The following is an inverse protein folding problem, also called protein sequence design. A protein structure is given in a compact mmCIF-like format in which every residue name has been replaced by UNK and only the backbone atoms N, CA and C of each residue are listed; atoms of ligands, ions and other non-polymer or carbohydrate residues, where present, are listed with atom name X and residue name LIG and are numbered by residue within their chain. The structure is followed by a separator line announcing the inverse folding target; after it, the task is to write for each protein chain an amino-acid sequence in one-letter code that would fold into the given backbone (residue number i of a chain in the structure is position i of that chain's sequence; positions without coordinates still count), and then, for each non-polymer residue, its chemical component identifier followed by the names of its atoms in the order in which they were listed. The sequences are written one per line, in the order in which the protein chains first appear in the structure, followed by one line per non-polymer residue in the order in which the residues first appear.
data_IF_550923759259
#
_entry.id   IF_550923759259
#
_cell.length_a   1.000
_cell.length_b   1.000
_cell.length_c   1.000
_cell.angle_alpha   90.00
_cell.angle_beta   90.00
_cell.angle_gamma   90.00
#
_symmetry.space_group_name_H-M   'P 1'
#
loop_
_entity.id
_entity.type
_entity.pdbx_description
1 polymer ?
#
# COMPACT_ATOMS: atom_id res chain seq x y z
N UNK A 1 31.36 10.02 -17.32
CA UNK A 1 31.43 9.27 -15.74
C UNK A 1 30.46 10.58 -15.13
N UNK A 2 30.82 11.93 -14.45
CA UNK A 2 30.31 12.77 -13.38
C UNK A 2 28.85 12.92 -13.73
N UNK A 3 28.81 13.30 -15.40
CA UNK A 3 27.48 13.83 -15.53
C UNK A 3 26.27 13.02 -15.20
N UNK A 4 26.78 11.31 -16.14
CA UNK A 4 25.59 10.30 -15.00
C UNK A 4 25.33 10.15 -13.43
N UNK A 5 26.68 10.15 -12.67
CA UNK A 5 26.26 10.24 -11.36
C UNK A 5 25.11 11.58 -11.07
N UNK A 6 25.59 12.79 -12.01
CA UNK A 6 24.56 13.36 -11.22
C UNK A 6 23.33 13.33 -11.72
N UNK A 7 22.83 12.75 -13.14
CA UNK A 7 21.55 12.60 -13.62
C UNK A 7 21.13 11.19 -12.14
N UNK A 8 21.71 10.24 -12.33
CA UNK A 8 21.20 9.55 -11.24
C UNK A 8 20.81 9.88 -9.86
N UNK A 9 21.07 11.17 -9.14
CA UNK A 9 21.28 11.74 -8.61
C UNK A 9 20.28 12.46 -8.12
N UNK A 10 19.77 13.10 -9.14
CA UNK A 10 19.13 14.36 -9.59
C UNK A 10 17.11 12.93 -9.53
N UNK A 11 17.56 11.73 -10.31
CA UNK A 11 16.10 10.42 -10.41
C UNK A 11 16.00 10.19 -9.15
N UNK A 12 16.92 9.85 -8.39
CA UNK A 12 17.00 9.30 -7.03
C UNK A 12 16.33 10.22 -6.30
N UNK A 13 16.56 11.87 -6.12
CA UNK A 13 16.20 12.78 -5.27
C UNK A 13 14.49 12.80 -5.70
N UNK A 14 14.16 12.86 -7.19
CA UNK A 14 12.82 13.33 -7.44
C UNK A 14 11.91 12.02 -7.05
N UNK A 15 12.25 10.99 -7.07
CA UNK A 15 11.83 9.98 -6.65
C UNK A 15 11.62 9.05 -5.34
N UNK A 16 12.15 10.07 -4.35
CA UNK A 16 12.18 10.31 -2.86
C UNK A 16 13.33 8.81 -2.58
N UNK A 17 14.14 9.14 -2.92
CA UNK A 17 15.38 8.21 -3.14
C UNK A 17 15.16 6.55 -3.76
N UNK A 18 14.21 6.51 -4.62
CA UNK A 18 14.21 5.20 -5.02
C UNK A 18 14.59 5.20 -6.85
N UNK A 19 15.11 4.11 -7.29
CA UNK A 19 15.56 4.37 -8.85
C UNK A 19 14.36 3.14 -9.80
N UNK A 20 14.17 3.50 -10.47
CA UNK A 20 13.18 2.16 -11.51
C UNK A 20 14.32 1.98 -13.10
N UNK A 21 14.42 1.44 -13.22
CA UNK A 21 15.09 0.89 -14.42
C UNK A 21 14.15 1.50 -15.71
N UNK A 22 13.10 1.79 -15.75
CA UNK A 22 11.86 2.49 -16.49
C UNK A 22 12.93 3.52 -17.12
N UNK A 23 12.56 4.65 -15.52
CA UNK A 23 13.12 5.93 -15.53
C UNK A 23 14.37 6.36 -15.77
N UNK A 24 15.27 5.39 -15.70
CA UNK A 24 17.03 5.33 -15.97
C UNK A 24 16.96 5.14 -17.53
N UNK A 25 16.22 4.35 -18.27
CA UNK A 25 16.50 3.84 -19.50
C UNK A 25 15.63 5.12 -20.68
N UNK A 26 14.78 6.40 -19.66
CA UNK A 26 14.53 7.18 -20.37
C UNK A 26 15.41 8.69 -20.68
N UNK A 27 16.16 8.22 -19.48
CA UNK A 27 17.05 9.31 -19.03
C UNK A 27 18.90 8.47 -19.82
N UNK A 28 18.80 7.81 -20.95
CA UNK A 28 19.98 7.38 -21.55
C UNK A 28 20.93 6.59 -20.76
N UNK A 29 20.35 5.82 -19.72
CA UNK A 29 21.18 4.81 -19.02
C UNK A 29 20.29 3.48 -18.76
N UNK A 30 21.52 2.46 -19.12
CA UNK A 30 21.30 1.02 -19.50
C UNK A 30 21.21 0.84 -18.48
N UNK A 31 20.91 -1.27 -18.03
CA UNK A 31 21.20 -1.69 -17.56
C UNK A 31 22.06 -2.48 -16.73
N UNK A 32 23.46 -2.13 -17.61
CA UNK A 32 24.75 -2.25 -17.78
C UNK A 32 25.51 -1.55 -16.48
N UNK A 33 24.82 -0.52 -17.17
CA UNK A 33 25.49 1.03 -16.03
C UNK A 33 25.05 0.55 -14.34
N UNK A 34 23.70 0.23 -14.71
CA UNK A 34 23.39 0.30 -13.33
C UNK A 34 23.56 -1.18 -12.55
N UNK A 35 24.04 -2.46 -13.09
CA UNK A 35 24.97 -3.15 -12.98
C UNK A 35 26.31 -2.84 -11.76
N UNK A 36 26.54 -2.03 -13.13
CA UNK A 36 28.40 -1.69 -12.74
C UNK A 36 27.89 -0.48 -11.08
N UNK A 37 26.98 0.31 -11.31
CA UNK A 37 26.76 0.81 -9.87
C UNK A 37 26.54 0.02 -8.75
N UNK A 38 25.79 -1.10 -8.92
CA UNK A 38 25.66 -1.83 -8.16
C UNK A 38 26.46 -2.70 -7.28
N UNK A 39 27.54 -3.18 -8.28
CA UNK A 39 28.40 -3.66 -8.09
C UNK A 39 29.73 -2.83 -7.40
N UNK A 40 29.71 -1.72 -7.58
CA UNK A 40 30.36 -0.64 -6.85
C UNK A 40 29.90 -0.28 -5.14
N UNK A 41 28.80 -0.82 -5.42
CA UNK A 41 28.46 -0.50 -4.11
C UNK A 41 27.54 1.11 -3.91
N UNK A 42 27.01 1.76 -5.06
CA UNK A 42 26.56 3.03 -4.88
C UNK A 42 25.36 3.00 -4.88
N UNK A 43 24.88 1.91 -5.52
CA UNK A 43 23.04 1.51 -5.86
C UNK A 43 22.56 0.14 -4.84
N UNK A 44 21.82 0.21 -4.37
CA UNK A 44 21.17 -1.56 -3.89
C UNK A 44 20.33 -1.48 -4.39
N UNK A 45 20.15 -3.03 -5.24
CA UNK A 45 18.99 -4.08 -6.16
C UNK A 45 17.57 -4.24 -4.92
N UNK A 46 17.04 -3.56 -4.67
CA UNK A 46 15.83 -3.93 -3.59
C UNK A 46 14.62 -4.73 -4.72
N UNK A 47 14.71 -4.94 -5.79
CA UNK A 47 13.75 -5.33 -6.65
C UNK A 47 14.47 -5.60 -7.90
N UNK A 48 13.41 -6.52 -9.06
CA UNK A 48 13.54 -6.61 -10.42
C UNK A 48 13.15 -5.01 -10.97
N UNK A 49 14.72 -4.64 -11.53
CA UNK A 49 14.07 -3.38 -11.74
C UNK A 49 14.04 -2.10 -10.80
N UNK A 50 14.10 -1.95 -9.41
CA UNK A 50 13.89 -1.14 -8.66
C UNK A 50 15.52 -0.77 -8.07
N UNK A 51 15.64 0.20 -7.53
CA UNK A 51 16.94 0.15 -7.21
C UNK A 51 17.10 1.63 -6.03
N UNK A 52 17.67 1.36 -5.34
CA UNK A 52 17.96 2.89 -3.91
C UNK A 52 19.18 2.82 -3.65
N UNK A 53 19.52 4.57 -3.31
CA UNK A 53 21.23 4.55 -2.74
C UNK A 53 21.87 3.77 -1.71
N UNK A 54 22.74 3.20 -2.02
CA UNK A 54 23.22 2.02 -1.11
C UNK A 54 23.85 2.68 0.69
N UNK A 55 23.33 4.01 0.68
CA UNK A 55 23.15 4.74 1.85
C UNK A 55 21.76 5.05 2.10
N UNK A 56 20.91 4.76 1.92
CA UNK A 56 19.23 4.92 2.05
C UNK A 56 18.91 3.57 2.25
N UNK A 57 17.67 3.46 3.54
CA UNK A 57 16.54 2.71 3.39
C UNK A 57 16.01 2.28 2.83
N UNK A 58 15.32 1.27 2.58
CA UNK A 58 14.27 1.06 1.28
C UNK A 58 12.84 1.25 1.75
N UNK A 59 11.98 1.72 1.21
CA UNK A 59 10.74 1.53 1.39
C UNK A 59 9.85 0.42 1.23
N UNK A 60 9.74 -0.17 2.40
CA UNK A 60 8.94 -1.76 2.00
C UNK A 60 7.28 -1.65 1.32
N UNK A 61 6.89 -0.43 1.67
CA UNK A 61 5.89 -0.07 0.86
C UNK A 61 5.57 -0.12 -0.28
N UNK A 62 6.63 0.61 -0.47
CA UNK A 62 6.89 1.00 -2.47
C UNK A 62 7.41 -0.13 -2.87
N UNK A 63 8.77 -0.99 -2.64
CA UNK A 63 8.64 -2.43 -2.57
C UNK A 63 7.56 -3.21 -3.12
N UNK A 64 6.68 -3.75 -1.93
CA UNK A 64 5.79 -4.44 -2.10
C UNK A 64 4.85 -4.27 -3.07
N UNK A 65 4.22 -3.21 -3.36
CA UNK A 65 3.91 -2.23 -4.31
C UNK A 65 3.95 -2.54 -5.41
N UNK A 66 5.71 -2.71 -6.02
CA UNK A 66 5.98 -2.81 -7.06
C UNK A 66 5.81 -4.55 -7.42
N UNK A 67 6.52 -5.27 -6.33
CA UNK A 67 6.60 -6.83 -6.58
C UNK A 67 5.18 -7.09 -7.04
N UNK A 68 4.02 -6.55 -6.35
CA UNK A 68 2.32 -6.70 -6.43
C UNK A 68 2.21 -5.76 -7.09
N UNK A 69 1.74 -5.63 -8.40
CA UNK A 69 1.35 -4.85 -9.39
C UNK A 69 0.05 -4.37 -9.53
N UNK A 70 -0.57 -5.45 -8.62
CA UNK A 70 -2.28 -5.66 -8.98
C UNK A 70 -2.60 -5.18 -6.88
N UNK A 71 -1.61 -4.76 -6.29
CA UNK A 71 -1.77 -4.66 -4.57
C UNK A 71 -1.92 -3.43 -4.98
N UNK A 72 -3.51 -3.60 -3.76
CA UNK A 72 -4.09 -2.19 -3.28
C UNK A 72 -3.81 -3.00 -1.57
N UNK A 73 -2.73 -1.77 -0.82
CA UNK A 73 -3.26 -1.59 0.67
C UNK A 73 -4.54 -1.87 1.04
N UNK A 74 -4.45 -2.69 1.93
CA UNK A 74 -5.75 -2.30 2.87
C UNK A 74 -6.06 -2.94 4.58
N UNK A 75 -6.97 -3.14 4.44
CA UNK A 75 -7.23 -3.80 6.01
C UNK A 75 -6.45 -3.34 7.31
N UNK A 76 -5.67 -3.87 7.87
CA UNK A 76 -5.00 -2.62 9.17
C UNK A 76 -3.36 -2.13 8.69
N UNK A 77 -3.08 -2.01 7.21
CA UNK A 77 -2.05 -1.43 6.91
C UNK A 77 -2.78 -0.03 5.98
N UNK A 78 -3.88 0.08 5.72
CA UNK A 78 -4.90 0.89 5.34
C UNK A 78 -5.07 1.92 6.40
N UNK A 79 -5.59 0.65 7.38
CA UNK A 79 -5.87 1.86 8.84
C UNK A 79 -4.52 2.47 9.10
N UNK A 80 -3.75 2.14 8.80
CA UNK A 80 -2.34 2.61 9.97
C UNK A 80 -2.41 3.86 8.95
N UNK A 81 -2.20 3.85 7.45
CA UNK A 81 -2.27 4.51 6.35
C UNK A 81 -3.17 6.08 6.82
N UNK A 82 -4.34 5.70 7.19
CA UNK A 82 -5.59 6.70 7.83
C UNK A 82 -5.14 7.56 8.66
N UNK A 83 -4.34 6.95 9.64
CA UNK A 83 -4.66 7.13 10.88
C UNK A 83 -5.87 7.04 11.38
N UNK A 84 -6.28 5.54 11.56
CA UNK A 84 -7.70 4.92 12.32
C UNK A 84 -7.07 3.84 12.98
N UNK A 85 -5.31 3.54 13.10
CA UNK A 85 -4.81 3.03 13.92
C UNK A 85 -3.20 3.93 14.24
N UNK A 86 -3.04 3.69 15.44
CA UNK A 86 -1.60 3.49 15.75
C UNK A 86 -0.76 2.64 15.05
N UNK A 87 -1.11 1.55 15.15
CA UNK A 87 -0.09 0.25 15.34
C UNK A 87 0.85 0.03 13.83
N UNK A 88 1.61 -0.10 13.99
CA UNK A 88 2.44 -0.40 12.72
C UNK A 88 1.85 -1.72 12.66
N UNK A 89 1.64 -1.95 11.42
CA UNK A 89 1.15 -3.40 10.72
C UNK A 89 2.19 -4.74 10.72
N UNK A 90 2.26 -5.66 11.55
CA UNK A 90 3.66 -6.75 11.46
C UNK A 90 3.20 -7.41 10.27
N UNK A 91 2.37 -7.65 9.77
CA UNK A 91 1.98 -8.19 8.35
C UNK A 91 1.86 -6.88 7.06
N UNK A 92 2.03 -6.62 5.67
CA UNK A 92 2.05 -5.65 4.67
C UNK A 92 0.59 -6.56 4.53
N UNK A 93 -0.75 -5.65 4.70
CA UNK A 93 -2.19 -6.55 4.02
C UNK A 93 -2.35 -5.58 2.53
N UNK A 94 -2.84 -6.42 1.78
CA UNK A 94 -3.06 -5.96 0.47
C UNK A 94 -4.23 -6.97 -0.17
N UNK A 95 -5.03 -6.12 -0.91
CA UNK A 95 -6.53 -6.90 -1.68
C UNK A 95 -5.49 -6.56 -2.99
N UNK A 96 -5.65 -8.40 -3.51
CA UNK A 96 -5.82 -8.58 -4.94
C UNK A 96 -6.90 -8.86 -5.57
N UNK A 97 -7.13 -9.07 -7.25
CA UNK A 97 -8.10 -9.87 -7.68
C UNK A 97 -8.43 -11.55 -7.62
N UNK A 98 -9.08 -11.40 -7.47
CA UNK A 98 -9.37 -13.17 -7.61
C UNK A 98 -8.43 -13.41 -9.21
N UNK A 99 -7.49 -14.98 -8.72
CA UNK A 99 -7.04 -15.00 -9.85
C UNK A 99 -5.47 -14.41 -10.49
N UNK A 100 -5.40 -13.11 -9.33
CA UNK A 100 -4.57 -12.72 -9.44
C UNK A 100 -3.16 -13.67 -8.75
N UNK A 101 -1.56 -13.74 -9.52
CA UNK A 101 -0.49 -14.20 -8.80
C UNK A 101 0.62 -13.24 -8.49
N UNK A 102 1.55 -13.31 -7.25
CA UNK A 102 2.56 -12.66 -7.37
C UNK A 102 3.55 -13.71 -6.44
N UNK A 103 4.92 -13.18 -6.53
CA UNK A 103 5.98 -14.08 -5.93
C UNK A 103 5.62 -13.83 -4.16
N UNK A 104 4.99 -12.66 -3.65
CA UNK A 104 5.05 -11.64 -2.27
C UNK A 104 3.88 -13.15 -1.67
N UNK A 105 2.85 -13.67 -2.08
CA UNK A 105 1.96 -14.82 -1.88
C UNK A 105 2.87 -16.12 -1.28
N UNK A 106 4.27 -16.38 -1.30
CA UNK A 106 5.33 -17.45 -0.81
C UNK A 106 5.63 -16.84 0.80
N UNK A 107 5.76 -15.65 0.49
CA UNK A 107 6.08 -14.88 1.91
C UNK A 107 5.54 -14.38 3.06
N UNK A 108 4.23 -15.58 3.91
CA UNK A 108 3.37 -15.13 4.67
C UNK A 108 3.58 -14.68 6.03
N UNK A 109 4.98 -14.45 6.19
CA UNK A 109 5.64 -13.98 7.10
C UNK A 109 5.31 -12.04 7.54
N UNK A 110 5.75 -11.74 6.37
CA UNK A 110 5.94 -10.39 5.96
C UNK A 110 4.85 -9.95 5.19
N UNK A 111 3.50 -10.91 4.73
CA UNK A 111 2.48 -9.95 4.11
C UNK A 111 1.41 -11.15 3.92
N UNK A 112 0.37 -10.70 4.05
CA UNK A 112 -1.12 -10.93 4.02
C UNK A 112 -1.78 -10.44 2.94
N UNK A 113 -2.30 -11.56 1.95
CA UNK A 113 -3.51 -11.40 1.37
C UNK A 113 -5.21 -11.61 1.43
N UNK A 114 -5.72 -10.70 0.69
CA UNK A 114 -6.87 -10.89 0.78
C UNK A 114 -7.50 -10.62 -1.06
N UNK A 115 -8.54 -11.63 -0.89
CA UNK A 115 -8.76 -11.69 -2.42
C UNK A 115 -10.71 -10.85 -3.34
N UNK A 116 -10.49 -10.36 -3.78
CA UNK A 116 -11.64 -9.58 -4.03
C UNK A 116 -12.54 -9.97 -5.94
N UNK A 117 -13.53 -9.74 -6.15
CA UNK A 117 -14.05 -10.09 -7.68
C UNK A 117 -13.54 -8.57 -8.04
N UNK A 118 -13.44 -8.62 -9.32
CA UNK A 118 -12.82 -7.64 -10.39
C UNK A 118 -13.64 -6.37 -10.28
N UNK A 119 -15.14 -6.84 -9.88
CA UNK A 119 -15.93 -6.00 -10.20
C UNK A 119 -16.26 -4.83 -8.82
N UNK A 120 -15.44 -5.12 -7.81
CA UNK A 120 -15.49 -4.71 -6.52
C UNK A 120 -14.12 -4.32 -5.85
N UNK A 121 -12.83 -4.46 -7.06
CA UNK A 121 -11.72 -4.60 -6.46
C UNK A 121 -11.08 -3.31 -7.01
N UNK A 122 -11.77 -2.17 -7.72
CA UNK A 122 -11.55 -1.23 -8.08
C UNK A 122 -12.05 -0.22 -7.11
N UNK A 123 -12.54 -0.51 -6.58
CA UNK A 123 -13.78 0.31 -5.41
C UNK A 123 -13.49 1.09 -4.46
N UNK A 124 -12.78 2.44 -4.08
CA UNK A 124 -12.24 3.21 -3.48
C UNK A 124 -10.81 3.12 -3.64
N UNK A 125 -10.24 2.90 -4.58
CA UNK A 125 -8.75 3.03 -4.44
C UNK A 125 -8.21 4.29 -4.61
N UNK A 126 -7.31 4.66 -4.01
CA UNK A 126 -6.51 6.15 -2.91
C UNK A 126 -5.50 5.84 -3.34
N UNK A 127 -5.02 7.23 -3.26
CA UNK A 127 -3.00 7.53 -3.67
C UNK A 127 -3.12 8.18 -2.09
N UNK A 128 -1.93 8.00 -1.10
CA UNK A 128 -1.68 7.93 0.02
C UNK A 128 0.09 8.17 -0.18
N UNK A 129 0.61 8.98 0.42
CA UNK A 129 2.16 8.89 0.85
C UNK A 129 2.74 7.89 1.60
N UNK A 130 3.48 7.27 1.18
CA UNK A 130 4.61 6.43 2.40
C UNK A 130 5.24 7.20 3.53
N UNK A 131 5.61 6.82 4.20
CA UNK A 131 6.45 7.12 5.34
C UNK A 131 8.00 8.34 4.47
N UNK A 132 8.29 7.36 3.65
CA UNK A 132 9.52 7.99 2.62
C UNK A 132 8.89 9.07 1.33
N UNK A 133 7.31 9.51 1.38
CA UNK A 133 6.77 10.38 0.43
C UNK A 133 6.52 9.93 -1.09
N UNK A 134 7.06 8.59 -0.85
CA UNK A 134 6.22 7.81 -2.38
C UNK A 134 4.69 7.69 -2.34
N UNK A 135 4.19 7.69 -3.46
CA UNK A 135 2.58 7.55 -3.73
C UNK A 135 2.77 6.17 -4.01
N UNK A 136 1.37 5.68 -3.10
CA UNK A 136 1.09 4.15 -2.48
C UNK A 136 -0.45 4.34 -2.87
N UNK A 137 -0.86 2.83 -3.66
CA UNK A 137 -2.42 2.23 -3.79
C UNK A 137 -2.97 1.79 -2.60
N UNK A 138 -3.40 2.58 -1.68
CA UNK A 138 -4.88 2.49 -0.64
C UNK A 138 -6.10 2.19 -0.87
N UNK A 139 -6.89 1.46 -0.51
CA UNK A 139 -7.86 1.77 -0.53
C UNK A 139 -8.67 2.58 0.64
N UNK A 140 -9.77 3.47 0.10
CA UNK A 140 -10.14 4.52 0.83
C UNK A 140 -10.64 4.46 2.13
N UNK A 141 -10.80 5.66 3.34
CA UNK A 141 -11.13 4.93 4.61
C UNK A 141 -12.48 4.61 4.79
N UNK A 142 -13.48 4.38 3.72
CA UNK A 142 -15.13 4.41 3.93
C UNK A 142 -14.79 2.82 3.42
N UNK A 143 -13.79 2.76 2.41
CA UNK A 143 -13.70 1.25 1.61
C UNK A 143 -12.88 -0.02 2.81
N UNK A 144 -12.19 0.63 3.12
CA UNK A 144 -11.05 -0.12 4.38
C UNK A 144 -11.66 -0.29 5.61
N UNK A 145 -12.72 0.45 5.80
CA UNK A 145 -13.75 -0.04 7.62
C UNK A 145 -14.31 -0.88 6.53
N UNK A 146 -14.93 -0.85 5.57
CA UNK A 146 -16.21 -1.75 5.07
C UNK A 146 -15.12 -3.44 5.13
N UNK A 147 -14.08 -3.41 4.56
CA UNK A 147 -13.32 -4.78 4.07
C UNK A 147 -12.93 -5.24 5.59
N UNK A 148 -12.59 -4.25 6.41
CA UNK A 148 -12.08 -4.65 7.70
C UNK A 148 -13.23 -5.20 8.63
N UNK A 149 -14.50 -4.56 8.75
CA UNK A 149 -16.04 -5.30 9.41
C UNK A 149 -16.51 -6.46 8.65
N UNK A 150 -15.80 -6.92 7.19
CA UNK A 150 -16.67 -7.94 6.50
C UNK A 150 -15.20 -9.03 6.75
N UNK A 151 -13.89 -8.64 7.17
CA UNK A 151 -12.95 -9.84 7.80
C UNK A 151 -12.97 -9.33 9.38
N UNK A 152 -13.77 -9.54 9.81
CA UNK A 152 -13.42 -9.14 11.20
C UNK A 152 -13.02 -10.40 12.37
N UNK A 153 -13.63 -11.66 11.66
CA UNK A 153 -13.10 -13.15 12.22
C UNK A 153 -11.55 -13.56 12.16
N UNK A 154 -11.05 -12.68 11.07
CA UNK A 154 -10.06 -12.84 10.67
C UNK A 154 -8.99 -11.94 11.56
N UNK A 155 -9.02 -10.54 11.68
CA UNK A 155 -8.58 -9.06 12.32
C UNK A 155 -8.49 -9.51 13.67
N UNK A 156 -7.67 -8.04 14.68
CA UNK A 156 -8.38 -8.07 15.65
C UNK A 156 -9.14 -7.18 15.61
N UNK A 157 -10.38 -7.76 16.54
CA UNK A 157 -11.67 -7.28 16.64
C UNK A 157 -11.58 -5.77 17.56
N UNK A 158 -10.73 -5.82 18.80
CA UNK A 158 -10.38 -4.75 19.11
C UNK A 158 -9.77 -3.50 18.43
N UNK A 159 -9.04 -4.13 17.67
CA UNK A 159 -8.50 -2.77 16.73
C UNK A 159 -9.74 -2.33 15.64
N UNK A 160 -10.52 -3.12 14.85
CA UNK A 160 -11.48 -3.11 14.15
C UNK A 160 -13.23 -1.89 14.56
N UNK A 161 -12.54 -2.35 15.71
CA UNK A 161 -14.14 -1.42 16.92
C UNK A 161 -13.41 0.08 17.21
N UNK A 162 -12.26 -0.06 17.15
CA UNK A 162 -11.37 1.10 17.65
C UNK A 162 -11.36 1.83 16.46
N UNK A 163 -10.86 1.30 15.19
CA UNK A 163 -11.01 2.23 13.93
C UNK A 163 -12.35 2.42 13.45
N UNK A 164 -13.17 1.89 13.83
CA UNK A 164 -14.83 2.27 13.56
C UNK A 164 -15.44 3.39 14.45
N UNK A 165 -14.91 3.27 15.29
CA UNK A 165 -15.16 4.52 16.43
C UNK A 165 -14.77 5.69 16.63
N UNK A 166 -13.56 5.97 16.11
CA UNK A 166 -12.33 6.52 16.08
C UNK A 166 -13.35 7.55 14.34
N UNK A 167 -13.79 6.56 13.43
CA UNK A 167 -14.15 7.23 12.02
C UNK A 167 -15.29 7.62 12.59
N UNK A 168 -16.48 7.10 13.45
CA UNK A 168 -17.67 7.75 13.24
C UNK A 168 -17.49 9.15 14.11
N UNK A 169 -16.26 9.64 15.49
CA UNK A 169 -16.03 10.67 15.76
C UNK A 169 -15.80 11.65 15.06
N UNK A 170 -15.26 11.40 14.29
CA UNK A 170 -14.10 12.29 13.38
C UNK A 170 -15.54 13.21 12.33
N UNK A 171 -15.11 14.72 12.11
CA UNK A 171 -16.04 15.76 12.19
C UNK A 171 -15.97 15.33 9.85
N UNK A 172 -15.52 14.75 9.75
CA UNK A 172 -14.86 14.10 8.21
C UNK A 172 -15.70 13.45 7.39
N UNK A 173 -16.67 12.07 8.35
CA UNK A 173 -16.80 11.05 8.42
C UNK A 173 -17.90 11.59 7.19
N UNK A 174 -17.72 10.79 6.18
CA UNK A 174 -18.85 10.21 5.02
C UNK A 174 -19.61 9.07 5.14
N UNK A 175 -20.73 9.13 5.77
CA UNK A 175 -21.79 7.89 6.48
C UNK A 175 -22.45 7.50 5.12
N UNK A 176 -22.55 8.45 3.88
CA UNK A 176 -23.28 8.19 2.92
C UNK A 176 -22.29 6.84 1.90
N UNK A 177 -20.91 7.64 1.85
CA UNK A 177 -20.34 6.59 0.77
C UNK A 177 -19.93 5.39 1.49
N UNK A 178 -19.93 5.05 3.21
CA UNK A 178 -19.33 4.09 3.60
C UNK A 178 -20.70 3.13 3.31
N UNK A 179 -22.02 3.48 3.64
CA UNK A 179 -23.11 3.00 3.43
C UNK A 179 -23.19 2.33 1.83
N UNK A 180 -22.96 3.30 1.04
CA UNK A 180 -22.96 2.61 -0.76
C UNK A 180 -21.94 2.00 -0.64
N UNK A 181 -20.49 1.85 -0.25
CA UNK A 181 -20.01 0.74 -0.46
C UNK A 181 -20.13 -0.93 0.31
N UNK A 182 -20.63 -0.17 1.75
CA UNK A 182 -21.08 -1.35 2.46
C UNK A 182 -22.75 -2.18 1.65
N UNK A 183 -23.38 -1.32 1.52
CA UNK A 183 -24.50 -2.31 -0.04
C UNK A 183 -23.51 -2.94 -1.04
N UNK A 184 -22.84 -2.26 -1.63
CA UNK A 184 -22.01 -2.72 -2.74
C UNK A 184 -21.33 -4.73 -2.16
N UNK A 185 -20.77 -4.25 -1.28
CA UNK A 185 -20.07 -5.34 -0.28
C UNK A 185 -21.00 -6.20 0.23
N UNK A 186 -22.08 -6.11 0.35
CA UNK A 186 -22.90 -6.80 0.65
C UNK A 186 -22.54 -7.07 2.34
N UNK A 187 -22.44 -5.90 3.30
CA UNK A 187 -22.41 -5.92 4.28
C UNK A 187 -22.92 -4.94 5.36
N UNK A 188 -24.54 -3.94 4.36
CA UNK A 188 -24.92 -2.61 5.24
C UNK A 188 -25.18 -3.11 6.36
N UNK A 189 -26.23 -4.22 6.81
CA UNK A 189 -26.93 -4.30 7.71
C UNK A 189 -25.66 -4.29 9.15
N UNK A 190 -24.58 -5.30 8.79
CA UNK A 190 -23.21 -5.29 9.65
C UNK A 190 -22.98 -4.07 9.86
N UNK A 191 -22.87 -3.18 9.21
CA UNK A 191 -22.10 -1.78 9.10
C UNK A 191 -22.81 -0.98 10.18
N UNK A 192 -24.22 -1.31 9.78
CA UNK A 192 -25.58 -0.06 10.91
C UNK A 192 -25.07 -0.57 11.98
N UNK A 193 -25.69 -2.04 12.17
CA UNK A 193 -25.17 -2.70 13.69
C UNK A 193 -23.93 -1.81 14.22
N UNK A 194 -23.00 -2.07 13.50
CA UNK A 194 -21.53 -0.83 14.29
C UNK A 194 -21.79 0.49 14.71
N UNK A 195 -22.82 0.42 13.56
CA UNK A 195 -22.72 2.60 13.93
C UNK A 195 -23.80 2.67 14.63
N UNK A 196 -25.32 1.58 15.39
CA UNK A 196 -25.74 1.96 16.35
C UNK A 196 -25.28 1.65 17.82
N UNK A 197 -24.45 0.98 17.74
CA UNK A 197 -23.64 0.16 19.09
C UNK A 197 -22.87 1.32 19.32
N UNK A 198 -21.78 2.26 18.50
CA UNK A 198 -21.01 3.29 18.97
C UNK A 198 -21.13 4.86 19.10
N UNK A 199 -22.56 5.20 18.55
CA UNK A 199 -23.11 6.31 18.72
C UNK A 199 -23.40 6.22 19.87
#
# INVERSE_FOLDING_TARGET
MMEMKDTIAKILKANNGTLKASDTRLAGIDNKELQRLTDAGVLERIGHGLYISASDMADDYLVAQYKCGKGVFSHETALYFHGLSDRTPLQLMMTIPSGYNTTLLKDKSSYRFFYCKPDVYTLGIATVSSPHGNALRVYDRERTLCDCVKKKSCLDSDLVLSAVKQYMNENGADFAKLLDYAETLKIRDTVRQYMEVLV
#
